data_IF_964272799734
#
_entry.id   IF_964272799734
#
_cell.length_a   1.000
_cell.length_b   1.000
_cell.length_c   1.000
_cell.angle_alpha   90.00
_cell.angle_beta   90.00
_cell.angle_gamma   90.00
#
_symmetry.space_group_name_H-M   'P 1'
#
loop_
_entity.id
_entity.type
_entity.pdbx_description
1 polymer ?
#
# COMPACT_ATOMS: atom_id res chain seq x y z
N UNK A 1 -5.77 9.11 25.93
CA UNK A 1 -6.02 9.14 24.89
C UNK A 1 -5.04 8.75 23.83
N UNK A 2 -4.81 7.08 23.82
CA UNK A 2 -3.90 6.82 23.12
C UNK A 2 -3.59 7.44 21.68
N UNK A 3 -1.90 7.59 21.56
CA UNK A 3 -1.37 8.39 21.20
C UNK A 3 -1.52 7.50 19.58
N UNK A 4 -1.89 7.86 18.35
CA UNK A 4 -1.76 7.23 17.07
C UNK A 4 -0.19 7.60 16.44
N UNK A 5 0.45 6.45 16.39
CA UNK A 5 1.58 6.22 15.63
C UNK A 5 1.67 5.60 14.44
N UNK A 6 2.59 6.46 13.73
CA UNK A 6 3.07 6.16 12.53
C UNK A 6 3.89 4.73 12.45
N UNK A 7 3.68 3.38 11.79
CA UNK A 7 4.22 2.21 11.36
C UNK A 7 4.83 2.35 10.29
N UNK A 8 4.56 2.62 9.47
CA UNK A 8 5.21 3.38 7.95
C UNK A 8 4.89 4.58 7.49
N UNK A 9 5.40 5.43 6.87
CA UNK A 9 5.27 6.46 6.52
C UNK A 9 6.16 6.65 5.06
N UNK A 10 5.50 6.47 3.73
CA UNK A 10 6.80 6.41 2.42
C UNK A 10 5.77 6.33 1.26
N UNK A 11 6.44 7.28 0.40
CA UNK A 11 5.90 7.09 -1.41
C UNK A 11 6.39 5.72 -1.62
N UNK A 12 5.34 4.91 -2.60
CA UNK A 12 5.50 3.57 -2.93
C UNK A 12 6.59 3.63 -4.05
N UNK A 13 7.95 2.30 -3.13
CA UNK A 13 8.97 2.22 -3.40
C UNK A 13 9.18 1.65 -5.23
N UNK A 14 9.63 2.05 -5.37
CA UNK A 14 9.29 1.75 -7.37
C UNK A 14 9.92 0.87 -8.11
N UNK A 15 10.16 -0.64 -7.64
CA UNK A 15 11.28 -1.54 -8.18
C UNK A 15 11.04 -2.33 -9.27
N UNK A 16 9.55 -2.06 -9.51
CA UNK A 16 9.02 -3.09 -10.34
C UNK A 16 8.61 -2.52 -12.19
N UNK A 17 9.24 -1.49 -12.35
CA UNK A 17 8.94 -0.93 -13.93
C UNK A 17 10.34 -1.00 -14.19
N UNK A 18 10.62 -2.20 -15.00
CA UNK A 18 11.62 -2.68 -16.06
C UNK A 18 12.11 -3.70 -15.96
N UNK A 19 11.76 -4.59 -16.55
CA UNK A 19 12.49 -6.06 -16.88
C UNK A 19 11.97 -6.70 -18.65
N UNK A 20 12.56 -5.53 -19.24
CA UNK A 20 12.83 -5.96 -20.73
C UNK A 20 13.78 -4.90 -21.09
N UNK A 21 14.96 -4.58 -21.34
CA UNK A 21 16.31 -3.85 -22.13
C UNK A 21 16.68 -4.88 -22.82
N UNK A 22 16.41 -5.00 -24.60
CA UNK A 22 16.99 -5.67 -25.10
C UNK A 22 16.92 -4.67 -26.30
N UNK A 23 18.09 -3.65 -26.40
CA UNK A 23 19.14 -3.51 -27.29
C UNK A 23 18.44 -2.39 -28.69
N UNK A 24 16.85 -2.83 -29.00
CA UNK A 24 16.52 -1.75 -29.75
C UNK A 24 16.38 -0.43 -29.45
N UNK A 25 16.38 -0.04 -28.50
CA UNK A 25 16.22 1.60 -27.81
C UNK A 25 17.02 2.16 -27.46
N UNK A 26 18.16 2.33 -28.91
CA UNK A 26 18.69 3.71 -29.53
C UNK A 26 18.41 4.50 -30.76
N UNK A 27 17.38 4.22 -31.35
CA UNK A 27 17.00 4.73 -32.37
C UNK A 27 16.03 5.75 -32.56
N UNK A 28 15.41 5.98 -31.98
CA UNK A 28 14.19 6.87 -31.32
C UNK A 28 13.55 7.68 -30.64
N UNK A 29 13.69 8.89 -30.99
CA UNK A 29 13.78 9.91 -29.54
C UNK A 29 12.44 10.19 -29.26
N UNK A 30 11.28 9.63 -29.79
CA UNK A 30 9.88 9.66 -28.88
C UNK A 30 9.67 8.98 -27.91
N UNK A 31 10.55 7.67 -27.25
CA UNK A 31 10.10 7.27 -26.10
C UNK A 31 10.03 7.67 -24.51
N UNK A 32 10.98 8.88 -24.89
CA UNK A 32 11.60 9.70 -23.58
C UNK A 32 10.46 10.62 -22.83
N UNK A 33 9.45 10.82 -23.62
CA UNK A 33 8.11 11.02 -23.15
C UNK A 33 7.37 10.29 -22.35
N UNK A 34 7.41 9.34 -22.31
CA UNK A 34 6.69 8.19 -22.04
C UNK A 34 7.27 7.77 -20.84
N UNK A 35 8.77 7.77 -20.57
CA UNK A 35 9.37 7.89 -19.62
C UNK A 35 9.43 9.02 -18.31
N UNK A 36 9.33 9.94 -18.64
CA UNK A 36 8.99 11.30 -17.68
C UNK A 36 7.33 11.12 -17.63
N UNK A 37 6.57 11.35 -18.58
CA UNK A 37 5.15 11.00 -18.26
C UNK A 37 5.07 9.53 -17.05
N UNK A 38 5.61 8.53 -17.22
CA UNK A 38 6.09 7.58 -15.92
C UNK A 38 6.49 8.02 -15.08
N UNK A 39 7.33 8.79 -14.62
CA UNK A 39 8.14 9.23 -13.78
C UNK A 39 7.31 10.50 -12.65
N UNK A 40 6.35 11.25 -13.83
CA UNK A 40 5.81 11.69 -13.38
C UNK A 40 4.36 11.62 -12.67
N UNK A 41 3.68 10.48 -12.98
CA UNK A 41 2.63 9.91 -12.67
C UNK A 41 3.50 9.65 -10.68
N UNK A 42 4.45 9.22 -10.79
CA UNK A 42 4.85 8.51 -9.68
C UNK A 42 5.13 9.04 -8.68
N UNK A 43 4.83 11.09 -8.59
CA UNK A 43 5.00 11.19 -7.77
C UNK A 43 3.57 11.77 -6.58
N UNK A 44 2.62 10.91 -6.89
CA UNK A 44 1.27 11.07 -6.68
C UNK A 44 1.05 9.96 -5.78
N UNK A 45 1.61 9.01 -5.40
CA UNK A 45 1.40 8.04 -4.38
C UNK A 45 2.08 8.12 -2.97
N UNK A 46 1.53 8.21 -2.26
CA UNK A 46 1.79 8.29 -0.16
C UNK A 46 0.99 7.04 0.16
N UNK A 47 1.97 6.16 1.09
CA UNK A 47 1.22 5.11 2.09
C UNK A 47 1.95 5.69 2.85
N UNK A 48 0.46 5.73 4.19
CA UNK A 48 1.03 5.46 5.31
C UNK A 48 -0.16 4.82 5.66
N UNK A 49 0.82 3.76 7.05
CA UNK A 49 0.32 2.98 7.80
C UNK A 49 0.58 3.39 9.58
N UNK A 50 -0.43 3.34 9.86
CA UNK A 50 -0.86 4.25 11.23
C UNK A 50 -1.13 2.62 12.27
N UNK A 51 -1.00 2.69 13.72
CA UNK A 51 -1.87 1.72 14.27
C UNK A 51 -3.34 1.47 14.26
N UNK A 52 -4.31 2.80 13.58
CA UNK A 52 -5.31 2.65 13.90
C UNK A 52 -5.98 2.53 12.48
N UNK A 53 -5.48 2.86 11.24
CA UNK A 53 -6.17 2.74 9.64
C UNK A 53 -4.55 2.62 8.75
N UNK A 54 -4.96 2.61 7.62
CA UNK A 54 -3.97 2.47 6.79
C UNK A 54 -4.86 3.55 5.34
N UNK A 55 -4.26 4.50 4.72
CA UNK A 55 -4.61 5.43 4.46
C UNK A 55 -3.33 5.70 2.98
N UNK A 56 -4.02 5.27 1.84
CA UNK A 56 -3.12 5.43 0.41
C UNK A 56 -3.88 6.87 -0.22
N UNK A 57 -3.18 7.78 -0.80
CA UNK A 57 -3.14 9.33 -1.23
C UNK A 57 -2.41 8.56 -2.58
N UNK A 58 -3.20 8.30 -3.96
CA UNK A 58 -2.95 8.36 -5.61
C UNK A 58 -3.71 9.49 -6.11
N UNK A 59 -2.62 9.51 -7.28
CA UNK A 59 -2.88 10.29 -8.14
C UNK A 59 -2.21 11.99 -8.13
N UNK A 60 -1.62 12.64 -9.36
CA UNK A 60 -1.24 13.79 -9.97
C UNK A 60 -1.51 14.67 -9.91
N UNK A 61 -2.81 14.48 -10.74
CA UNK A 61 -3.64 15.90 -11.21
C UNK A 61 -4.61 15.70 -10.31
N UNK A 62 -5.49 15.07 -10.20
CA UNK A 62 -6.22 14.47 -9.18
C UNK A 62 -6.39 13.79 -7.93
N UNK A 63 -6.49 14.22 -6.91
CA UNK A 63 -5.90 13.24 -5.79
C UNK A 63 -6.89 12.69 -5.45
N UNK A 64 -7.18 11.13 -5.15
CA UNK A 64 -7.90 10.27 -4.33
C UNK A 64 -7.12 9.84 -2.96
N UNK A 65 -7.84 10.06 -2.11
CA UNK A 65 -7.53 9.32 -0.88
C UNK A 65 -8.47 8.37 -0.33
N UNK A 66 -7.54 7.28 0.18
CA UNK A 66 -8.45 5.78 0.20
C UNK A 66 -8.33 5.66 1.70
N UNK A 67 -8.87 5.36 2.52
CA UNK A 67 -8.95 5.30 4.11
C UNK A 67 -9.41 4.17 4.62
N UNK A 68 -8.46 3.07 5.25
CA UNK A 68 -9.67 1.83 5.56
C UNK A 68 -9.03 2.10 7.11
N UNK A 69 -9.75 2.39 8.47
CA UNK A 69 -9.64 2.00 9.62
C UNK A 69 -9.78 0.43 10.46
N UNK A 70 -9.13 0.08 10.81
CA UNK A 70 -8.62 -1.65 11.17
C UNK A 70 -9.69 -1.72 11.93
N UNK A 71 -10.26 -1.51 12.50
CA UNK A 71 -11.43 -1.86 13.26
C UNK A 71 -12.53 -2.52 12.60
N UNK A 72 -12.68 -1.54 10.83
CA UNK A 72 -13.27 -2.38 10.46
C UNK A 72 -12.46 -3.37 8.85
N UNK A 73 -11.84 -3.73 9.26
CA UNK A 73 -10.79 -4.62 8.45
C UNK A 73 -10.89 -6.06 8.92
N UNK A 74 -11.25 -6.82 7.93
CA UNK A 74 -12.43 -8.29 8.84
C UNK A 74 -10.74 -9.21 8.08
N UNK A 75 -10.44 -9.11 7.14
CA UNK A 75 -9.17 -10.18 6.64
C UNK A 75 -7.87 -9.20 6.30
N UNK A 76 -6.45 -9.77 5.92
CA UNK A 76 -5.25 -9.51 5.46
C UNK A 76 -5.10 -10.42 4.15
N UNK A 77 -5.07 -10.43 3.36
CA UNK A 77 -3.79 -10.93 2.13
C UNK A 77 -2.68 -10.97 2.25
N UNK A 78 -1.93 -11.59 1.45
CA UNK A 78 -0.67 -11.37 1.37
C UNK A 78 -0.96 -12.65 -0.36
N UNK A 79 -0.30 -11.56 -1.52
CA UNK A 79 -0.18 -12.22 -2.68
C UNK A 79 1.00 -11.95 -3.02
N UNK A 80 1.85 -13.05 -4.00
CA UNK A 80 3.51 -13.01 -3.73
C UNK A 80 3.39 -13.89 -5.19
N UNK A 81 3.86 -12.88 -6.48
CA UNK A 81 4.47 -14.03 -7.68
C UNK A 81 5.80 -14.60 -7.63
N UNK A 82 5.89 -15.38 -7.93
CA UNK A 82 7.80 -15.77 -7.64
C UNK A 82 8.98 -15.10 -7.70
N UNK A 83 9.13 -14.20 -8.81
CA UNK A 83 9.77 -13.36 -9.10
C UNK A 83 9.53 -12.20 -7.70
N UNK A 84 8.52 -11.68 -7.96
CA UNK A 84 8.25 -11.21 -6.14
C UNK A 84 8.67 -11.68 -4.70
N UNK A 85 8.33 -12.65 -5.00
CA UNK A 85 9.30 -13.45 -3.60
C UNK A 85 10.45 -13.28 -3.43
N UNK A 86 11.26 -13.69 -4.69
CA UNK A 86 12.81 -13.73 -4.70
C UNK A 86 13.44 -11.85 -4.95
N UNK A 87 12.58 -10.75 -4.95
CA UNK A 87 12.65 -9.38 -4.71
C UNK A 87 12.54 -8.98 -3.29
N UNK A 88 12.16 -9.69 -2.38
CA UNK A 88 11.01 -9.80 -1.66
C UNK A 88 10.23 -8.27 -1.52
N UNK A 89 9.55 -8.63 -2.33
CA UNK A 89 8.05 -7.63 -2.87
C UNK A 89 7.01 -8.40 -2.74
N UNK A 90 6.00 -7.60 -2.41
CA UNK A 90 4.49 -8.29 -2.65
C UNK A 90 3.39 -7.50 -1.99
N UNK A 91 2.26 -8.10 -2.65
CA UNK A 91 1.05 -7.14 -2.30
C UNK A 91 0.34 -7.28 -0.95
N UNK A 92 -0.16 -6.69 -0.08
CA UNK A 92 -1.13 -6.76 1.06
C UNK A 92 -2.16 -5.95 0.13
N UNK A 93 -3.31 -7.09 0.90
CA UNK A 93 -4.87 -6.49 0.48
C UNK A 93 -5.22 -6.73 1.83
N UNK A 94 -6.33 -5.58 2.41
CA UNK A 94 -7.11 -5.13 3.37
C UNK A 94 -8.31 -5.33 2.94
N UNK A 95 -9.13 -6.63 3.22
CA UNK A 95 -10.86 -6.80 3.19
C UNK A 95 -11.37 -5.88 4.15
N UNK A 96 -12.27 -5.06 3.63
CA UNK A 96 -13.34 -4.52 5.25
C UNK A 96 -14.31 -4.38 4.31
N UNK A 97 -15.62 -4.52 5.03
CA UNK A 97 -16.88 -4.39 4.93
C UNK A 97 -17.63 -3.02 4.46
N UNK A 98 -16.49 -2.24 4.63
CA UNK A 98 -17.01 -0.65 4.03
C UNK A 98 -17.63 -0.70 2.67
N UNK A 99 -18.06 0.19 2.00
CA UNK A 99 -19.39 0.00 1.35
C UNK A 99 -18.26 0.95 0.48
N UNK A 100 -17.53 1.91 0.61
CA UNK A 100 -16.50 2.72 -0.10
C UNK A 100 -15.28 2.33 -0.44
N UNK A 101 -14.46 1.59 0.25
CA UNK A 101 -12.82 0.78 0.39
C UNK A 101 -13.42 -0.63 0.40
N UNK A 102 -13.84 -1.47 -0.41
CA UNK A 102 -13.82 -2.89 0.16
C UNK A 102 -12.53 -3.26 0.56
N UNK A 103 -11.74 -3.37 -0.60
CA UNK A 103 -10.88 -3.78 -0.92
C UNK A 103 -9.30 -2.76 -1.12
N UNK A 104 -8.63 -2.45 -0.49
CA UNK A 104 -7.44 -1.64 0.01
C UNK A 104 -5.97 -2.57 -0.47
N UNK A 105 -5.56 -2.56 -1.35
CA UNK A 105 -4.17 -3.17 -1.88
C UNK A 105 -3.15 -2.15 -2.00
N UNK A 106 -1.81 -2.89 -1.54
CA UNK A 106 -0.43 -2.33 -1.20
C UNK A 106 0.48 -3.16 -1.49
N UNK A 107 1.52 -2.65 -2.44
CA UNK A 107 3.00 -2.91 -2.53
C UNK A 107 4.00 -2.48 -2.03
N UNK A 108 4.59 -3.49 -1.36
CA UNK A 108 5.31 -2.76 -0.78
C UNK A 108 6.79 -3.98 -0.28
N UNK A 109 8.10 -3.55 0.48
CA UNK A 109 9.17 -4.68 0.27
C UNK A 109 9.12 -5.14 1.57
N UNK A 110 9.12 -6.66 1.95
CA UNK A 110 9.33 -7.02 3.46
C UNK A 110 7.95 -7.20 3.63
N UNK A 111 6.70 -7.47 2.91
CA UNK A 111 5.47 -7.76 3.21
C UNK A 111 4.92 -8.79 4.29
N UNK A 112 5.87 -9.67 4.23
CA UNK A 112 5.32 -10.53 5.52
C UNK A 112 5.39 -10.07 6.65
N UNK A 113 6.84 -9.00 6.91
CA UNK A 113 6.81 -8.17 8.83
C UNK A 113 5.46 -7.47 8.78
N UNK A 114 4.97 -6.35 7.63
CA UNK A 114 4.19 -5.35 7.58
C UNK A 114 2.89 -5.83 7.74
N UNK A 115 2.58 -7.44 7.36
CA UNK A 115 1.58 -7.87 7.13
C UNK A 115 1.18 -7.78 8.86
N UNK A 116 2.39 -8.88 9.50
CA UNK A 116 2.20 -9.05 10.99
C UNK A 116 1.91 -8.10 11.59
N UNK A 117 2.37 -7.27 11.87
CA UNK A 117 2.40 -5.85 12.18
C UNK A 117 1.08 -5.36 12.25
N UNK A 118 0.56 -5.19 11.02
CA UNK A 118 -1.18 -4.40 10.60
C UNK A 118 -1.90 -5.61 11.40
N UNK A 119 -1.09 -6.83 11.33
CA UNK A 119 -2.78 -8.10 11.90
C UNK A 119 -2.47 -7.84 13.83
N UNK A 120 -1.36 -7.07 14.32
CA UNK A 120 -1.38 -6.98 15.45
C UNK A 120 -2.06 -5.73 15.88
N UNK A 121 -2.08 -4.72 14.91
CA UNK A 121 -2.71 -3.56 15.24
C UNK A 121 -4.29 -3.61 14.90
N UNK A 122 -4.35 -4.14 14.40
CA UNK A 122 -6.11 -4.95 13.73
C UNK A 122 -6.55 -5.73 15.27
N UNK A 123 -6.09 -6.30 15.46
CA UNK A 123 -6.34 -7.05 16.82
C UNK A 123 -6.59 -6.25 18.10
N UNK A 124 -5.23 -5.11 17.61
CA UNK A 124 -5.34 -4.24 19.14
C UNK A 124 -6.67 -3.30 19.21
N UNK A 125 -6.85 -3.31 18.02
CA UNK A 125 -8.25 -1.82 17.89
C UNK A 125 -9.57 -2.60 18.12
N UNK A 126 -9.59 -3.45 17.42
CA UNK A 126 -10.68 -4.15 17.73
C UNK A 126 -10.89 -4.93 19.18
N UNK A 127 -9.82 -5.35 20.03
CA UNK A 127 -10.27 -5.57 21.36
C UNK A 127 -10.41 -4.33 21.98
N UNK A 128 -9.76 -2.98 22.09
CA UNK A 128 -9.76 -1.94 22.09
C UNK A 128 -11.42 -1.05 22.10
N UNK A 129 -11.85 -1.53 20.97
CA UNK A 129 -13.78 -1.06 20.45
C UNK A 129 -14.38 -1.93 21.05
N UNK A 130 -13.91 -3.15 21.12
CA UNK A 130 -14.98 -4.21 21.71
C UNK A 130 -14.90 -4.02 23.71
N UNK A 131 -14.21 -3.32 24.24
CA UNK A 131 -13.88 -2.95 25.84
C UNK A 131 -15.00 -1.99 25.70
N UNK A 132 -15.05 -0.83 24.89
CA UNK A 132 -15.78 0.65 24.70
C UNK A 132 -17.11 -0.11 24.88
N UNK A 133 -17.47 -0.65 24.14
CA UNK A 133 -19.10 -1.54 23.91
C UNK A 133 -19.28 -1.89 25.18
N UNK A 134 -18.64 -2.48 26.39
CA UNK A 134 -19.22 -3.21 27.51
C UNK A 134 -19.57 -2.28 28.33
N UNK A 135 -18.48 -0.73 28.64
CA UNK A 135 -18.73 0.14 29.69
C UNK A 135 -19.94 1.34 29.41
#
# INVERSE_FOLDING_TARGET
MTEEYTIFEGYAPFRVVHLSHSFWWLLLFGWNIGLILSWIQQFGESLRITSQRLIISRGLFSKVIEEVEFYRVNDTTLSQTFGQRLLGIGTITLLSDDATAPNLSVVMVNPETYREQIRACVKEERKRMRSRQLD
#
